data_IF_303620467784
#
_entry.id   IF_303620467784
#
_cell.length_a   1.000
_cell.length_b   1.000
_cell.length_c   1.000
_cell.angle_alpha   90.00
_cell.angle_beta   90.00
_cell.angle_gamma   90.00
#
_symmetry.space_group_name_H-M   'P 1'
#
loop_
_entity.id
_entity.type
_entity.pdbx_description
1 polymer ?
#
# COMPACT_ATOMS: atom_id res chain seq x y z
N UNK A 1 18.44 23.10 74.39
CA UNK A 1 16.92 22.71 74.63
C UNK A 1 16.52 23.50 73.43
N UNK A 2 16.20 24.91 73.99
CA UNK A 2 15.15 25.62 73.44
C UNK A 2 15.07 25.57 71.51
N UNK A 3 16.61 25.46 70.85
CA UNK A 3 16.49 25.21 69.64
C UNK A 3 15.86 23.56 69.08
N UNK A 4 16.30 23.27 69.30
CA UNK A 4 15.64 21.04 69.54
C UNK A 4 14.12 21.34 68.82
N UNK A 5 13.55 22.18 69.68
CA UNK A 5 12.26 22.43 69.44
C UNK A 5 11.31 23.20 68.56
N UNK A 6 12.08 24.15 68.29
CA UNK A 6 11.60 25.01 67.02
C UNK A 6 12.11 24.09 65.80
N UNK A 7 13.36 22.91 66.11
CA UNK A 7 13.14 22.45 64.80
C UNK A 7 12.44 21.64 64.52
N UNK A 8 12.12 20.73 65.23
CA UNK A 8 10.90 19.59 65.55
C UNK A 8 9.91 20.64 64.89
N UNK A 9 9.54 21.64 65.32
CA UNK A 9 7.80 22.13 64.56
C UNK A 9 8.49 22.62 63.51
N UNK A 10 9.26 22.94 63.01
CA UNK A 10 9.69 23.11 61.85
C UNK A 10 9.05 22.41 60.48
N UNK A 11 9.81 20.99 61.20
CA UNK A 11 9.98 20.17 60.54
C UNK A 11 8.48 19.54 60.23
N UNK A 12 7.47 19.63 61.18
CA UNK A 12 6.36 18.85 61.42
C UNK A 12 5.47 19.92 60.47
N UNK A 13 5.70 21.36 60.26
CA UNK A 13 5.10 22.34 59.36
C UNK A 13 5.51 22.01 57.77
N UNK A 14 6.80 21.05 57.79
CA UNK A 14 7.32 20.95 56.39
C UNK A 14 6.54 20.00 55.66
N UNK A 15 6.36 18.90 56.49
CA UNK A 15 5.62 17.56 56.36
C UNK A 15 4.18 17.98 55.68
N UNK A 16 3.21 18.80 56.70
CA UNK A 16 2.01 19.64 56.23
C UNK A 16 1.59 20.45 54.86
N UNK A 17 2.65 20.92 54.65
CA UNK A 17 2.68 21.70 53.59
C UNK A 17 3.42 20.93 51.78
N UNK A 18 4.34 20.03 52.40
CA UNK A 18 4.75 19.46 51.16
C UNK A 18 4.02 18.46 50.94
N UNK A 19 2.88 17.24 51.60
CA UNK A 19 2.18 16.92 50.76
C UNK A 19 0.94 16.76 50.44
N UNK A 20 0.58 18.46 49.85
CA UNK A 20 -0.45 19.07 49.66
C UNK A 20 0.06 19.54 48.09
N UNK A 21 1.37 19.60 47.77
CA UNK A 21 1.76 19.44 46.02
C UNK A 21 1.84 18.11 45.95
N UNK A 22 2.01 17.21 46.11
CA UNK A 22 2.57 15.48 46.13
C UNK A 22 1.45 15.00 45.49
N UNK A 23 0.17 15.55 45.80
CA UNK A 23 -1.05 14.32 45.08
C UNK A 23 -1.33 15.42 43.64
N UNK A 24 -1.19 16.79 43.53
CA UNK A 24 -1.63 16.58 41.95
C UNK A 24 -0.29 16.54 41.05
N UNK A 25 0.90 16.96 41.21
CA UNK A 25 2.15 16.10 40.85
C UNK A 25 2.12 14.77 40.26
N UNK A 26 1.54 13.79 41.45
CA UNK A 26 1.38 12.06 41.41
C UNK A 26 0.23 11.91 40.28
N UNK A 27 -0.73 13.08 40.33
CA UNK A 27 -1.95 12.92 39.20
C UNK A 27 -1.84 13.13 38.19
N UNK A 28 -1.00 14.49 38.29
CA UNK A 28 -0.41 14.84 36.67
C UNK A 28 0.61 13.96 35.77
N UNK A 29 1.36 13.48 36.64
CA UNK A 29 2.41 12.26 36.61
C UNK A 29 2.00 10.80 35.44
N UNK A 30 0.87 10.52 36.52
CA UNK A 30 0.09 9.36 36.09
C UNK A 30 -1.14 9.79 34.62
N UNK A 31 -1.51 10.77 34.90
CA UNK A 31 -2.11 11.23 33.57
C UNK A 31 -1.83 10.98 32.44
N UNK A 32 -0.18 11.76 32.66
CA UNK A 32 0.64 12.00 31.21
C UNK A 32 1.32 10.55 30.69
N UNK A 33 1.62 9.86 31.63
CA UNK A 33 2.14 8.33 31.52
C UNK A 33 0.86 7.41 31.01
N UNK A 34 -0.12 7.44 31.37
CA UNK A 34 -1.41 6.63 30.90
C UNK A 34 -1.59 7.39 29.41
N UNK A 35 -1.68 8.63 29.08
CA UNK A 35 -2.13 9.44 27.87
C UNK A 35 -1.20 9.17 26.87
N UNK A 36 0.49 8.94 27.10
CA UNK A 36 1.55 8.57 26.38
C UNK A 36 1.08 7.17 25.96
N UNK A 37 1.34 6.12 26.78
CA UNK A 37 1.14 4.65 26.94
C UNK A 37 -0.39 4.41 25.82
N UNK A 38 -1.04 5.30 25.94
CA UNK A 38 -2.35 5.29 25.09
C UNK A 38 -2.43 5.64 23.83
N UNK A 39 -1.59 6.84 23.28
CA UNK A 39 -1.27 7.32 22.30
C UNK A 39 -0.12 6.11 21.80
N UNK A 40 0.91 5.45 21.74
CA UNK A 40 1.88 4.82 21.83
C UNK A 40 0.83 3.58 21.18
N UNK A 41 0.27 2.91 21.70
CA UNK A 41 -0.93 2.02 21.88
C UNK A 41 -2.09 2.13 20.09
N UNK A 42 -2.38 2.97 20.39
CA UNK A 42 -3.39 3.82 19.27
C UNK A 42 -2.24 3.76 17.96
N UNK A 43 -1.42 4.34 18.27
CA UNK A 43 -0.54 4.45 16.80
C UNK A 43 -0.04 2.86 16.35
N UNK A 44 0.34 1.76 17.00
CA UNK A 44 0.86 0.49 17.16
C UNK A 44 -0.50 -0.04 16.00
N UNK A 45 -1.67 0.33 16.77
CA UNK A 45 -3.17 -0.73 16.36
C UNK A 45 -3.12 0.18 14.72
N UNK A 46 -2.84 1.57 14.47
CA UNK A 46 -3.46 1.79 13.43
C UNK A 46 -2.44 1.55 12.49
N UNK A 47 -1.01 1.73 12.64
CA UNK A 47 0.41 0.65 12.06
C UNK A 47 -0.35 -1.03 11.40
N UNK A 48 -0.78 -1.68 12.41
CA UNK A 48 -0.94 -2.73 12.39
C UNK A 48 -2.70 -2.77 10.83
N UNK A 49 -3.14 -2.06 11.16
CA UNK A 49 -4.26 -1.79 10.55
C UNK A 49 -3.66 -1.10 9.32
N UNK A 50 -3.21 -0.06 8.64
CA UNK A 50 -2.50 -0.25 7.29
C UNK A 50 -1.51 -1.25 6.93
N UNK A 51 -0.91 -1.82 7.97
CA UNK A 51 -0.42 -3.18 7.27
C UNK A 51 -0.90 -4.31 6.49
N UNK A 52 -2.33 -4.78 6.88
CA UNK A 52 -2.69 -5.72 7.05
C UNK A 52 -3.94 -4.66 5.71
N UNK A 53 -4.63 -3.48 5.41
CA UNK A 53 -4.50 -2.83 4.01
C UNK A 53 -4.26 -3.37 2.76
N UNK A 54 -2.68 -3.03 3.06
CA UNK A 54 -1.58 -3.08 2.38
C UNK A 54 -1.51 -4.22 1.52
N UNK A 55 -1.71 -5.57 3.06
CA UNK A 55 -1.89 -6.79 2.00
C UNK A 55 -2.69 -7.68 1.15
N UNK A 56 -3.58 -6.92 1.85
CA UNK A 56 -5.23 -6.96 1.07
C UNK A 56 -4.91 -6.56 -0.86
N UNK A 57 -4.09 -5.35 -0.37
CA UNK A 57 -4.54 -4.89 -1.86
C UNK A 57 -3.21 -5.72 -2.51
N UNK A 58 -2.36 -6.10 -2.03
CA UNK A 58 -0.95 -6.91 -2.60
C UNK A 58 -1.90 -8.10 -3.42
N UNK A 59 -2.51 -9.09 -2.17
CA UNK A 59 -2.98 -9.97 -2.82
C UNK A 59 -3.94 -9.75 -3.87
N UNK A 60 -5.16 -8.68 -3.82
CA UNK A 60 -5.55 -8.60 -4.70
C UNK A 60 -5.15 -8.24 -5.80
N UNK A 61 -4.13 -7.42 -6.12
CA UNK A 61 -2.83 -7.32 -7.14
C UNK A 61 -2.61 -8.12 -8.00
N UNK A 62 -1.87 -9.08 -7.42
CA UNK A 62 -1.22 -10.22 -7.67
C UNK A 62 -2.17 -11.45 -8.07
N UNK A 63 -3.38 -11.29 -7.69
CA UNK A 63 -4.33 -12.19 -8.33
C UNK A 63 -4.44 -11.69 -10.18
N UNK A 64 -5.25 -10.48 -10.09
CA UNK A 64 -5.55 -10.07 -11.00
C UNK A 64 -4.08 -10.16 -12.64
N UNK A 65 -2.41 -9.73 -11.54
CA UNK A 65 -1.80 -9.64 -12.47
C UNK A 65 -0.69 -11.56 -13.05
N UNK A 66 -1.39 -12.03 -12.42
CA UNK A 66 -1.72 -13.91 -12.49
C UNK A 66 -2.57 -14.25 -13.96
N UNK A 67 -3.76 -13.21 -14.01
CA UNK A 67 -4.64 -13.51 -15.31
C UNK A 67 -4.04 -12.75 -16.31
N UNK A 68 -2.95 -11.61 -16.37
CA UNK A 68 -2.12 -10.82 -17.39
C UNK A 68 -0.92 -11.85 -17.97
N UNK A 69 -0.49 -12.60 -17.27
CA UNK A 69 0.52 -13.68 -17.71
C UNK A 69 -0.70 -15.15 -18.92
N UNK A 70 -1.72 -14.56 -19.07
CA UNK A 70 -1.99 -15.08 -20.70
C UNK A 70 -1.90 -14.32 -21.45
N UNK A 71 0.03 -14.75 -21.48
CA UNK A 71 0.51 -13.65 -22.79
C UNK A 71 -0.50 -13.85 -24.04
N UNK A 72 -1.34 -12.72 -24.44
CA UNK A 72 -2.46 -12.49 -25.01
C UNK A 72 -1.25 -12.91 -26.86
N UNK A 73 -1.51 -13.98 -27.33
CA UNK A 73 -1.11 -14.29 -28.22
C UNK A 73 -0.96 -13.52 -29.43
N UNK A 74 0.77 -13.05 -29.63
CA UNK A 74 0.70 -11.28 -30.27
C UNK A 74 -0.33 -12.01 -31.91
N UNK A 75 -0.89 -11.25 -32.05
CA UNK A 75 -1.57 -11.10 -32.94
C UNK A 75 -0.99 -10.04 -33.97
N UNK A 76 -1.09 -9.85 -35.56
CA UNK A 76 -0.75 -9.27 -36.37
C UNK A 76 -1.46 -8.16 -36.90
N UNK A 77 -1.38 -6.89 -36.83
CA UNK A 77 -2.25 -5.72 -37.39
C UNK A 77 -2.37 -5.92 -38.50
N UNK A 78 -3.15 -4.97 -39.28
CA UNK A 78 -3.48 -4.97 -40.66
C UNK A 78 -2.35 -4.00 -41.19
N UNK A 79 -1.93 -4.72 -42.70
CA UNK A 79 -0.80 -4.75 -43.39
C UNK A 79 0.24 -5.45 -42.78
N UNK A 80 0.70 -5.90 -41.98
CA UNK A 80 1.55 -6.81 -41.59
C UNK A 80 1.86 -7.92 -42.11
N UNK A 81 3.08 -8.15 -42.87
CA UNK A 81 3.32 -9.75 -43.12
C UNK A 81 3.06 -11.07 -42.15
N UNK A 82 2.95 -11.60 -42.84
CA UNK A 82 2.08 -12.89 -41.80
C UNK A 82 2.58 -14.40 -42.37
N UNK A 83 2.04 -15.19 -41.49
CA UNK A 83 2.50 -16.75 -41.88
C UNK A 83 2.27 -17.69 -40.73
N UNK A 84 2.38 -18.38 -40.62
CA UNK A 84 1.43 -19.69 -39.98
C UNK A 84 1.51 -19.98 -38.03
N UNK A 85 2.84 -19.07 -37.98
CA UNK A 85 3.31 -18.58 -36.68
C UNK A 85 1.83 -17.53 -35.65
N UNK A 86 2.22 -16.75 -36.63
CA UNK A 86 1.37 -15.64 -35.77
C UNK A 86 0.21 -15.10 -36.32
N UNK A 87 -1.57 -15.06 -35.89
CA UNK A 87 -2.56 -15.28 -36.35
C UNK A 87 -2.77 -14.07 -36.45
N UNK A 88 -3.38 -13.14 -37.85
CA UNK A 88 -3.50 -11.74 -37.69
C UNK A 88 -4.82 -11.24 -36.79
N UNK A 89 -5.25 -10.48 -36.29
CA UNK A 89 -5.58 -9.75 -34.86
C UNK A 89 -7.56 -9.66 -35.81
N UNK A 90 -8.40 -9.91 -34.65
CA UNK A 90 -9.59 -10.37 -34.99
C UNK A 90 -10.26 -10.51 -36.07
N UNK A 91 -10.44 -9.88 -37.13
CA UNK A 91 -11.69 -10.30 -38.62
C UNK A 91 -10.28 -10.68 -39.72
N UNK A 92 -9.27 -10.21 -39.54
CA UNK A 92 -8.13 -9.94 -40.58
C UNK A 92 -7.44 -11.62 -40.91
N UNK A 93 -7.80 -11.27 -42.10
CA UNK A 93 -7.70 -12.99 -43.13
C UNK A 93 -5.96 -12.68 -43.47
N UNK A 94 -5.03 -13.85 -43.33
CA UNK A 94 -3.79 -13.50 -43.90
C UNK A 94 -3.85 -14.54 -44.96
N UNK A 95 -3.88 -12.84 -46.29
CA UNK A 95 -3.79 -13.26 -47.50
C UNK A 95 -3.09 -13.03 -48.31
N UNK A 96 -2.45 -13.51 -49.87
CA UNK A 96 -1.58 -12.70 -50.88
C UNK A 96 -2.58 -11.61 -51.34
N UNK A 97 -2.13 -10.61 -51.18
CA UNK A 97 -2.52 -9.32 -51.58
C UNK A 97 -2.07 -8.79 -53.17
N UNK A 98 -2.64 -9.47 -54.23
CA UNK A 98 -3.05 -9.78 -55.27
C UNK A 98 -2.65 -8.11 -56.00
N UNK A 99 -2.99 -6.74 -55.69
CA UNK A 99 -2.88 -5.62 -55.77
C UNK A 99 -1.46 -5.11 -55.37
N UNK A 100 -0.22 -5.21 -54.66
CA UNK A 100 0.63 -4.90 -54.53
C UNK A 100 1.74 -4.99 -55.61
N UNK A 101 1.66 -5.58 -56.10
CA UNK A 101 2.48 -6.37 -56.87
C UNK A 101 3.67 -7.01 -57.02
N UNK A 102 4.66 -7.36 -57.61
CA UNK A 102 5.62 -8.86 -57.59
C UNK A 102 6.37 -8.82 -56.70
N UNK A 103 6.69 -7.47 -56.24
CA UNK A 103 7.89 -7.22 -55.12
C UNK A 103 7.01 -7.80 -53.78
N UNK A 104 5.82 -7.88 -53.60
CA UNK A 104 5.23 -8.34 -51.97
C UNK A 104 5.77 -10.14 -52.08
N UNK A 105 6.44 -10.94 -51.78
CA UNK A 105 6.49 -12.35 -51.81
C UNK A 105 5.59 -12.77 -50.47
N UNK A 106 5.33 -12.09 -49.24
CA UNK A 106 4.48 -12.67 -48.17
C UNK A 106 2.93 -12.28 -48.59
N UNK A 107 2.25 -13.17 -47.67
CA UNK A 107 1.18 -12.85 -47.31
C UNK A 107 1.15 -11.96 -46.32
N UNK A 108 -0.26 -11.18 -46.10
CA UNK A 108 -0.34 -9.69 -45.59
C UNK A 108 -2.08 -10.01 -44.40
N UNK A 109 -1.67 -9.50 -43.47
CA UNK A 109 -2.84 -9.91 -42.40
C UNK A 109 -4.38 -8.01 -43.08
N UNK A 110 -4.77 -8.92 -44.14
CA UNK A 110 -6.28 -7.64 -44.70
C UNK A 110 -7.36 -7.81 -44.10
N UNK A 111 -8.23 -7.28 -44.50
CA UNK A 111 -9.87 -7.32 -44.42
C UNK A 111 -9.89 -8.44 -45.57
N UNK A 112 -10.74 -9.72 -44.97
CA UNK A 112 -11.56 -10.54 -46.48
C UNK A 112 -12.57 -9.87 -47.26
N UNK A 113 -11.59 -9.61 -48.46
CA UNK A 113 -12.89 -8.81 -49.07
C UNK A 113 -14.29 -9.34 -49.30
N UNK A 114 -15.00 -9.46 -48.61
CA UNK A 114 -16.40 -9.64 -48.54
C UNK A 114 -16.61 -9.80 -50.36
N UNK A 115 -16.61 -11.00 -50.69
CA UNK A 115 -17.43 -11.21 -52.50
C UNK A 115 -19.07 -11.28 -52.19
#
# INVERSE_FOLDING_TARGET
MKTIIVFLSLLVLATKFGDAKEGVNQKQKKEVTQNEFREEYLNEMAAMSLVQQLEAIERALFENEAGRNSRQKRCLGENVPCGDNIPCCGKLACEKTAGYGWWYKSPYCVKPTSG
#
